data_IF_035663635684
#
_entry.id   IF_035663635684
#
_cell.length_a   1.000
_cell.length_b   1.000
_cell.length_c   1.000
_cell.angle_alpha   90.00
_cell.angle_beta   90.00
_cell.angle_gamma   90.00
#
_symmetry.space_group_name_H-M   'P 1'
#
loop_
_entity.id
_entity.type
_entity.pdbx_description
1 polymer ?
#
# COMPACT_ATOMS: atom_id res chain seq x y z
N UNK A 1 13.85 -0.21 -19.39
CA UNK A 1 12.27 -0.09 -18.77
C UNK A 1 11.40 0.01 -19.60
N UNK A 2 10.41 -0.72 -19.51
CA UNK A 2 9.16 -0.61 -20.79
C UNK A 2 8.60 0.34 -20.86
N UNK A 3 8.22 1.43 -21.90
CA UNK A 3 7.16 2.47 -22.21
C UNK A 3 6.24 2.17 -21.06
N UNK A 4 5.06 1.22 -21.25
CA UNK A 4 3.73 0.85 -20.24
C UNK A 4 4.35 0.63 -18.86
N UNK A 5 5.64 0.61 -18.52
CA UNK A 5 6.04 0.37 -17.04
C UNK A 5 6.18 1.84 -16.55
N UNK A 6 6.50 2.72 -17.41
CA UNK A 6 6.61 4.14 -16.78
C UNK A 6 5.02 4.70 -16.88
N UNK A 7 4.51 4.59 -18.53
CA UNK A 7 2.75 4.99 -18.08
C UNK A 7 2.46 4.86 -16.80
N UNK A 8 2.26 3.62 -16.57
CA UNK A 8 1.73 3.31 -14.88
C UNK A 8 2.28 3.64 -13.80
N UNK A 9 3.62 4.02 -14.08
CA UNK A 9 4.12 4.24 -12.85
C UNK A 9 3.76 6.41 -12.91
N UNK A 10 4.08 6.77 -13.76
CA UNK A 10 3.71 8.01 -13.67
C UNK A 10 2.17 8.52 -13.14
N UNK A 11 1.70 7.84 -13.65
CA UNK A 11 -0.16 7.14 -13.63
C UNK A 11 -0.78 7.01 -11.65
N UNK A 12 0.38 6.62 -11.15
CA UNK A 12 0.70 6.24 -9.79
C UNK A 12 0.96 7.38 -9.35
N UNK A 13 1.94 8.21 -9.83
CA UNK A 13 2.67 9.63 -9.08
C UNK A 13 1.74 10.90 -9.42
N UNK A 14 0.86 10.89 -10.35
CA UNK A 14 -0.48 11.44 -10.28
C UNK A 14 -0.94 11.52 -10.04
N UNK A 15 -1.62 10.64 -9.26
CA UNK A 15 -2.88 10.44 -8.50
C UNK A 15 -2.69 10.25 -7.15
N UNK A 16 -1.67 9.92 -7.06
CA UNK A 16 -0.48 10.02 -5.56
C UNK A 16 -0.71 11.82 -5.48
N UNK A 17 -0.16 12.26 -6.23
CA UNK A 17 0.05 14.27 -6.01
C UNK A 17 -1.64 14.55 -6.21
N UNK A 18 -2.47 14.18 -6.77
CA UNK A 18 -3.87 14.97 -6.96
C UNK A 18 -4.52 14.37 -5.88
N UNK A 19 -4.55 12.99 -5.21
CA UNK A 19 -5.39 12.89 -4.07
C UNK A 19 -4.87 12.58 -2.69
N UNK A 20 -3.16 12.87 -2.39
CA UNK A 20 -2.53 12.29 -1.49
C UNK A 20 -3.04 13.32 -0.24
N UNK A 21 -2.12 14.40 -0.25
CA UNK A 21 -2.72 15.50 1.04
C UNK A 21 -3.99 15.66 1.07
N UNK A 22 -5.13 15.73 0.14
CA UNK A 22 -6.31 15.91 0.47
C UNK A 22 -7.30 14.77 1.51
N UNK A 23 -6.78 13.35 1.39
CA UNK A 23 -7.16 12.21 1.99
C UNK A 23 -6.37 11.88 3.69
N UNK A 24 -5.17 12.13 2.72
CA UNK A 24 -4.12 11.67 4.04
C UNK A 24 -2.80 12.94 4.36
N UNK A 25 -2.86 13.30 5.92
CA UNK A 25 -2.03 14.46 5.86
C UNK A 25 -0.52 14.23 5.79
N UNK A 26 0.49 14.34 5.09
CA UNK A 26 2.01 14.41 5.31
C UNK A 26 2.17 13.95 4.25
N UNK A 27 0.95 13.03 3.33
CA UNK A 27 1.60 12.47 2.09
C UNK A 27 2.62 12.69 1.07
N UNK A 28 2.33 14.04 1.38
CA UNK A 28 3.38 14.26 0.07
C UNK A 28 5.02 14.85 0.81
N UNK A 29 4.93 14.60 1.39
CA UNK A 29 6.52 14.68 2.63
C UNK A 29 6.94 13.08 2.79
N UNK A 30 6.22 12.20 2.43
CA UNK A 30 6.71 10.91 2.26
C UNK A 30 7.70 10.81 0.71
N UNK A 31 8.74 9.96 0.62
CA UNK A 31 9.31 9.61 -0.84
C UNK A 31 8.07 8.38 -1.44
N UNK A 32 7.81 9.18 -2.41
CA UNK A 32 7.24 7.99 -3.33
C UNK A 32 8.62 7.10 -3.91
N UNK A 33 9.22 6.20 -3.36
CA UNK A 33 10.01 5.49 -3.96
C UNK A 33 9.88 4.60 -4.21
N UNK A 34 10.09 3.81 -5.31
CA UNK A 34 10.06 2.42 -6.11
C UNK A 34 10.80 2.19 -6.42
N UNK A 35 10.78 0.84 -6.37
CA UNK A 35 11.62 -0.24 -7.57
C UNK A 35 10.85 -1.30 -8.00
N UNK A 36 10.89 -1.48 -9.03
CA UNK A 36 9.65 -2.17 -10.32
C UNK A 36 11.28 -3.02 -10.49
N UNK A 37 10.70 -4.16 -9.71
CA UNK A 37 11.15 -5.66 -10.11
C UNK A 37 10.90 -6.52 -11.73
N UNK A 38 11.44 -6.76 -12.55
CA UNK A 38 11.38 -7.28 -13.96
C UNK A 38 12.58 -8.24 -13.83
N UNK A 39 12.65 -9.06 -14.80
CA UNK A 39 12.75 -10.69 -15.18
C UNK A 39 14.07 -9.87 -15.29
N UNK A 40 14.67 -9.30 -15.43
CA UNK A 40 16.34 -9.18 -16.39
C UNK A 40 16.87 -7.67 -15.25
N UNK A 41 16.04 -6.87 -15.29
CA UNK A 41 16.70 -5.46 -14.01
C UNK A 41 15.49 -5.35 -13.16
N UNK A 42 16.39 -4.66 -12.12
CA UNK A 42 15.37 -3.52 -10.94
C UNK A 42 15.19 -2.34 -11.53
N UNK A 43 14.34 -1.63 -11.36
CA UNK A 43 14.24 -0.02 -11.50
C UNK A 43 14.24 1.03 -10.41
N UNK A 44 15.13 1.87 -10.00
CA UNK A 44 14.52 2.48 -8.92
C UNK A 44 14.38 3.76 -9.12
N UNK A 45 13.48 4.28 -8.58
CA UNK A 45 12.79 5.54 -9.23
C UNK A 45 12.36 6.38 -7.60
N UNK A 46 12.67 8.23 -7.88
CA UNK A 46 12.21 8.36 -7.13
C UNK A 46 12.65 8.39 -6.12
N UNK A 47 13.93 7.62 -5.88
CA UNK A 47 14.81 7.21 -4.59
C UNK A 47 15.63 8.07 -3.85
N UNK A 48 16.03 8.38 -2.52
CA UNK A 48 16.20 9.84 -2.58
C UNK A 48 17.78 8.91 -1.43
N UNK A 49 18.46 8.08 -1.45
CA UNK A 49 19.44 7.04 -0.70
C UNK A 49 19.53 5.98 -1.69
N UNK A 50 19.87 5.85 -3.22
CA UNK A 50 20.37 4.92 -3.41
C UNK A 50 21.47 4.62 -3.55
N UNK A 51 21.81 2.82 -3.46
CA UNK A 51 22.91 2.03 -2.76
C UNK A 51 23.95 2.00 -4.45
N UNK A 52 25.58 1.95 -4.07
CA UNK A 52 26.31 2.01 -5.27
C UNK A 52 25.72 0.98 -6.12
N UNK A 53 25.13 -0.09 -6.18
CA UNK A 53 24.88 -1.14 -7.14
C UNK A 53 24.14 -0.60 -8.38
N UNK A 54 23.49 0.41 -8.34
CA UNK A 54 22.52 1.17 -8.89
C UNK A 54 23.15 2.30 -9.90
N UNK A 55 23.08 1.88 -11.14
CA UNK A 55 23.61 2.45 -12.27
C UNK A 55 22.62 4.26 -12.78
N UNK A 56 23.22 4.85 -13.48
CA UNK A 56 21.85 5.82 -13.79
C UNK A 56 21.54 6.04 -15.44
N UNK A 57 20.44 5.65 -15.98
CA UNK A 57 19.85 5.84 -17.27
C UNK A 57 19.58 6.92 -17.61
N UNK A 58 19.80 8.09 -16.39
CA UNK A 58 19.59 9.39 -17.13
C UNK A 58 18.08 9.78 -16.58
N UNK A 59 17.97 11.24 -16.82
CA UNK A 59 16.72 11.58 -16.28
C UNK A 59 15.18 11.45 -17.27
N UNK A 60 14.50 10.99 -16.43
CA UNK A 60 13.08 10.43 -17.46
C UNK A 60 11.86 11.59 -17.24
N UNK A 61 11.61 12.61 -18.54
CA UNK A 61 10.72 13.47 -18.57
C UNK A 61 9.04 13.24 -18.04
N UNK A 62 8.75 11.78 -18.16
CA UNK A 62 7.50 11.30 -17.72
C UNK A 62 7.42 11.24 -16.32
N UNK A 63 8.53 10.58 -15.88
CA UNK A 63 8.98 9.96 -14.33
C UNK A 63 9.19 11.46 -13.33
N UNK A 64 9.69 12.64 -14.00
CA UNK A 64 10.32 13.65 -13.20
C UNK A 64 11.10 13.50 -12.32
N UNK A 65 12.09 11.88 -12.61
CA UNK A 65 13.06 11.98 -11.92
C UNK A 65 14.45 11.17 -12.18
N UNK A 66 15.24 11.14 -11.84
CA UNK A 66 16.46 9.89 -12.71
C UNK A 66 15.80 8.78 -12.27
N UNK A 67 16.49 8.13 -13.42
CA UNK A 67 15.70 6.13 -13.23
C UNK A 67 17.14 5.89 -12.78
N UNK A 68 17.61 5.04 -12.17
CA UNK A 68 18.43 3.78 -11.81
C UNK A 68 17.94 2.39 -12.02
N UNK A 69 18.88 1.52 -12.64
CA UNK A 69 19.14 0.37 -12.99
C UNK A 69 20.06 -0.44 -11.94
N UNK A 70 19.40 -1.89 -12.00
CA UNK A 70 20.53 -2.89 -11.74
C UNK A 70 20.10 -4.10 -12.34
N UNK A 71 20.78 -5.17 -12.44
CA UNK A 71 20.52 -6.65 -13.08
C UNK A 71 19.78 -6.89 -11.91
N UNK A 72 18.71 -7.70 -12.45
CA UNK A 72 17.75 -8.46 -11.47
C UNK A 72 18.40 -9.01 -10.41
N UNK A 73 18.09 -8.93 -9.01
CA UNK A 73 18.42 -9.38 -7.67
C UNK A 73 16.92 -10.75 -7.46
N UNK A 74 18.33 -11.78 -7.46
CA UNK A 74 16.96 -13.03 -7.51
C UNK A 74 16.51 -13.13 -6.08
N UNK A 75 16.60 -12.73 -5.11
CA UNK A 75 16.30 -12.73 -4.19
C UNK A 75 14.77 -11.97 -3.70
N UNK A 76 14.68 -11.14 -4.62
CA UNK A 76 13.59 -10.46 -5.20
C UNK A 76 12.23 -11.48 -5.79
N UNK A 77 11.23 -11.26 -5.52
CA UNK A 77 10.17 -12.18 -6.19
C UNK A 77 9.98 -11.31 -7.75
N UNK A 78 9.69 -11.39 -8.47
CA UNK A 78 8.98 -11.16 -9.56
C UNK A 78 7.40 -10.50 -9.02
N UNK A 79 6.75 -10.82 -7.79
CA UNK A 79 5.27 -10.75 -7.60
C UNK A 79 5.15 -10.26 -6.37
N UNK A 80 6.58 -9.43 -6.31
CA UNK A 80 6.60 -8.67 -4.82
C UNK A 80 5.49 -7.13 -5.22
N UNK A 81 4.38 -7.34 -3.75
CA UNK A 81 3.66 -6.16 -4.13
C UNK A 81 3.67 -5.80 -2.68
N UNK A 82 4.37 -5.13 -2.21
CA UNK A 82 5.17 -4.88 -0.99
C UNK A 82 6.13 -3.31 -0.64
N UNK A 83 5.78 -2.39 0.55
CA UNK A 83 6.24 -1.81 1.05
C UNK A 83 7.55 -2.12 2.26
N UNK A 84 9.23 -2.40 1.82
CA UNK A 84 10.00 -2.54 2.49
C UNK A 84 11.37 -1.45 2.72
N UNK A 85 12.58 -1.76 3.57
CA UNK A 85 13.82 -1.16 3.53
C UNK A 85 14.35 -1.87 2.60
N UNK A 86 14.21 -1.90 1.51
CA UNK A 86 14.65 -2.90 0.17
C UNK A 86 16.13 -2.09 -0.16
N UNK A 87 16.45 -0.81 -0.17
CA UNK A 87 17.44 0.42 -0.57
C UNK A 87 18.12 1.18 0.12
N UNK A 88 19.02 1.06 0.64
CA UNK A 88 19.64 2.51 1.49
C UNK A 88 18.37 2.86 2.97
N UNK A 89 18.17 1.40 3.70
CA UNK A 89 17.60 2.08 4.60
C UNK A 89 16.09 2.54 4.47
N UNK A 90 15.71 2.81 3.53
CA UNK A 90 14.39 3.63 3.44
C UNK A 90 13.18 2.63 2.83
N UNK A 91 11.79 2.96 3.68
CA UNK A 91 11.07 1.78 3.24
C UNK A 91 10.41 2.34 1.81
N UNK A 92 10.62 1.41 0.91
CA UNK A 92 10.45 1.57 -0.71
C UNK A 92 9.85 0.47 -1.06
N UNK A 93 8.35 0.80 -2.17
CA UNK A 93 7.40 0.11 -2.76
C UNK A 93 8.46 -0.51 -3.85
N UNK A 94 8.98 -1.96 -3.78
CA UNK A 94 9.20 -3.34 -4.45
C UNK A 94 7.87 -3.84 -4.73
N UNK A 95 8.02 -3.72 -6.30
CA UNK A 95 7.00 -4.17 -7.39
C UNK A 95 7.23 -4.85 -8.54
N UNK A 96 6.23 -5.95 -9.03
CA UNK A 96 6.77 -6.79 -9.72
C UNK A 96 5.55 -5.58 -11.28
N UNK A 97 6.00 -6.46 -12.27
CA UNK A 97 5.40 -6.03 -13.55
C UNK A 97 3.74 -6.12 -13.86
N UNK A 98 2.84 -5.76 -14.19
CA UNK A 98 1.50 -5.91 -14.06
C UNK A 98 1.16 -7.62 -14.11
N UNK A 99 2.14 -7.87 -15.25
CA UNK A 99 2.11 -9.66 -16.10
C UNK A 99 1.86 -10.08 -15.19
N UNK A 100 3.17 -10.02 -14.65
CA UNK A 100 3.97 -11.08 -13.47
C UNK A 100 3.21 -11.00 -12.00
N UNK A 101 2.25 -9.76 -11.32
CA UNK A 101 1.73 -9.45 -10.58
C UNK A 101 0.11 -10.37 -10.82
N UNK A 102 -0.19 -10.26 -12.01
CA UNK A 102 -1.55 -11.37 -12.43
C UNK A 102 -2.45 -9.91 -12.14
N UNK A 103 -1.91 -8.58 -12.05
CA UNK A 103 -2.97 -7.53 -11.68
C UNK A 103 -3.24 -7.03 -13.26
N UNK A 104 -4.40 -6.24 -13.12
CA UNK A 104 -4.91 -5.64 -14.66
C UNK A 104 -3.70 -3.96 -14.37
N UNK A 105 -3.65 -3.48 -15.71
CA UNK A 105 -3.17 -1.81 -15.34
C UNK A 105 -3.61 -1.39 -14.06
N UNK A 106 -5.02 -0.72 -14.03
CA UNK A 106 -5.93 0.18 -13.40
C UNK A 106 -5.64 -0.61 -11.31
N UNK A 107 -5.47 -1.91 -11.66
CA UNK A 107 -5.43 -2.59 -10.35
C UNK A 107 -3.49 -2.38 -9.90
N UNK A 108 -2.77 -2.44 -10.37
CA UNK A 108 -1.50 -2.80 -10.12
C UNK A 108 -1.48 -1.09 -10.00
N UNK A 109 -1.80 -0.06 -10.77
CA UNK A 109 -1.43 1.66 -10.27
C UNK A 109 -2.19 1.92 -9.00
N UNK A 110 -3.22 1.24 -8.67
CA UNK A 110 -4.26 1.33 -7.05
C UNK A 110 -3.56 0.78 -5.97
N UNK A 111 -2.57 -0.68 -6.15
CA UNK A 111 -1.84 -1.62 -5.69
C UNK A 111 -0.35 -0.57 -5.48
N UNK A 112 0.32 0.39 -6.45
CA UNK A 112 1.21 0.56 -6.13
C UNK A 112 1.14 2.00 -4.84
N UNK A 113 -0.16 2.76 -5.50
CA UNK A 113 -0.83 3.71 -4.48
C UNK A 113 -0.78 3.01 -2.73
N UNK A 114 -1.25 1.87 -2.86
CA UNK A 114 -1.33 1.57 -1.51
C UNK A 114 -0.06 0.86 -0.68
N UNK A 115 0.68 0.57 -1.66
CA UNK A 115 1.96 0.59 -0.86
C UNK A 115 3.11 1.74 -0.73
N UNK A 116 2.46 3.16 -1.61
CA UNK A 116 2.89 4.07 -0.70
C UNK A 116 2.11 4.19 0.22
N UNK A 117 1.06 4.07 0.42
CA UNK A 117 0.23 4.42 2.16
C UNK A 117 1.17 3.43 3.04
N UNK A 118 1.88 2.35 3.08
CA UNK A 118 2.36 1.51 4.14
C UNK A 118 3.59 2.36 4.09
N UNK A 119 4.69 3.02 3.19
CA UNK A 119 5.48 4.21 3.45
C UNK A 119 5.21 5.45 4.37
N UNK A 120 3.56 6.18 3.80
CA UNK A 120 3.18 6.80 4.44
C UNK A 120 3.29 6.80 6.26
N UNK A 121 2.65 5.25 6.68
CA UNK A 121 2.14 4.52 8.08
C UNK A 121 3.88 4.60 8.53
N UNK A 122 4.63 3.92 8.23
CA UNK A 122 6.02 3.95 8.17
C UNK A 122 6.81 5.22 8.94
N UNK A 123 6.45 5.95 8.14
CA UNK A 123 7.29 7.52 7.82
C UNK A 123 6.35 8.16 9.34
N UNK A 124 5.49 7.82 9.87
CA UNK A 124 4.86 8.28 10.98
C UNK A 124 5.59 8.15 12.03
N UNK A 125 5.91 9.46 13.09
CA UNK A 125 6.42 9.63 14.33
C UNK A 125 6.19 8.12 15.45
N UNK A 126 6.93 7.14 16.25
CA UNK A 126 6.79 6.01 16.93
C UNK A 126 6.50 5.07 16.18
N UNK A 127 5.98 4.77 14.94
CA UNK A 127 5.09 3.54 14.10
C UNK A 127 5.89 2.52 14.83
N UNK A 128 6.71 2.16 14.97
CA UNK A 128 7.68 0.86 15.39
C UNK A 128 6.93 0.46 16.73
N UNK A 129 7.17 1.08 17.40
CA UNK A 129 6.78 1.35 18.92
C UNK A 129 4.95 1.29 19.09
N UNK A 130 4.29 1.84 18.30
CA UNK A 130 3.34 1.56 17.99
C UNK A 130 2.49 -0.08 17.48
N UNK A 131 3.36 -0.13 16.54
CA UNK A 131 3.08 -1.72 16.28
C UNK A 131 3.40 -2.39 17.30
N UNK A 132 4.83 -2.44 18.15
CA UNK A 132 4.82 -3.38 19.15
C UNK A 132 3.70 -3.07 20.37
N UNK A 133 3.06 -2.28 20.29
CA UNK A 133 2.10 -2.27 21.48
C UNK A 133 0.88 -2.63 21.15
N UNK A 134 0.56 -3.39 19.37
CA UNK A 134 -0.74 -3.76 19.20
C UNK A 134 -0.85 -6.03 19.86
N UNK A 135 0.39 -5.89 20.46
CA UNK A 135 0.62 -7.29 21.13
C UNK A 135 0.34 -8.32 19.76
N UNK A 136 0.97 -8.56 18.38
CA UNK A 136 0.08 -9.14 17.58
C UNK A 136 1.64 -10.12 16.93
N UNK A 137 2.47 -9.49 17.52
CA UNK A 137 3.74 -10.62 16.64
C UNK A 137 3.87 -11.98 17.60
N UNK A 138 3.31 -12.13 18.48
CA UNK A 138 3.46 -13.85 19.03
C UNK A 138 5.08 -14.23 18.77
N UNK A 139 5.97 -13.14 19.34
CA UNK A 139 7.16 -13.90 19.52
C UNK A 139 7.87 -13.44 17.68
N UNK A 140 7.83 -13.25 16.77
CA UNK A 140 8.46 -12.72 15.76
C UNK A 140 8.68 -11.48 15.51
N UNK A 141 10.09 -11.66 15.22
CA UNK A 141 11.03 -10.21 14.91
C UNK A 141 11.52 -9.87 14.28
N UNK A 142 11.11 -10.79 12.47
CA UNK A 142 10.90 -10.00 11.33
C UNK A 142 10.21 -9.68 10.63
N UNK A 143 8.81 -9.34 11.82
CA UNK A 143 7.85 -8.22 11.04
C UNK A 143 7.18 -9.42 10.17
N UNK A 144 7.45 -9.95 9.67
CA UNK A 144 6.58 -11.01 9.18
C UNK A 144 5.18 -11.26 9.08
N UNK A 145 4.59 -11.57 10.85
CA UNK A 145 3.55 -11.53 11.08
C UNK A 145 2.14 -10.64 10.69
N UNK A 146 3.11 -9.04 10.35
CA UNK A 146 1.81 -8.72 9.65
C UNK A 146 1.57 -8.78 8.37
N UNK A 147 2.17 -9.91 7.72
CA UNK A 147 1.73 -10.40 6.39
C UNK A 147 0.53 -11.89 6.54
N UNK A 148 1.18 -12.82 7.37
CA UNK A 148 1.04 -13.73 8.06
C UNK A 148 0.19 -14.01 9.52
N UNK A 149 -0.54 -13.00 9.36
CA UNK A 149 -1.44 -12.97 10.74
C UNK A 149 -2.56 -13.67 10.49
N UNK A 150 -3.31 -14.44 11.14
CA UNK A 150 -4.23 -15.52 11.15
C UNK A 150 -5.80 -14.97 10.80
N UNK A 151 -5.84 -13.96 10.33
CA UNK A 151 -7.12 -12.77 9.87
C UNK A 151 -8.11 -13.80 9.99
N UNK A 152 -9.77 -13.88 10.46
CA UNK A 152 -10.41 -14.90 9.90
C UNK A 152 -10.94 -14.86 8.74
N UNK A 153 -10.41 -14.62 7.58
CA UNK A 153 -11.10 -14.42 6.18
C UNK A 153 -12.11 -15.47 6.02
N UNK A 154 -12.07 -16.68 5.75
CA UNK A 154 -12.92 -18.00 6.09
C UNK A 154 -14.05 -17.93 6.67
N UNK A 155 -14.18 -17.30 8.11
CA UNK A 155 -15.29 -17.45 9.21
C UNK A 155 -16.62 -16.72 8.05
N UNK A 156 -17.53 -17.45 7.84
CA UNK A 156 -18.47 -17.09 7.26
C UNK A 156 -19.50 -15.85 7.94
N UNK A 157 -19.73 -15.28 9.13
CA UNK A 157 -20.27 -14.40 9.73
C UNK A 157 -19.17 -13.57 9.71
N UNK A 158 -18.02 -13.36 9.80
CA UNK A 158 -16.68 -12.24 9.62
C UNK A 158 -16.93 -11.69 7.74
N UNK A 159 -16.56 -13.34 7.27
CA UNK A 159 -16.57 -13.00 5.66
C UNK A 159 -18.64 -11.61 4.87
N UNK A 160 -19.46 -12.37 5.63
CA UNK A 160 -20.95 -11.67 5.42
C UNK A 160 -20.73 -9.95 6.07
N UNK A 161 -20.56 -9.89 7.05
CA UNK A 161 -20.25 -8.80 7.93
C UNK A 161 -19.23 -7.83 7.14
N UNK A 162 -18.16 -8.08 6.28
CA UNK A 162 -17.29 -7.62 5.64
C UNK A 162 -18.09 -7.05 4.47
N UNK A 163 -18.81 -7.74 4.29
CA UNK A 163 -19.77 -7.57 2.69
C UNK A 163 -20.50 -6.42 2.71
N UNK A 164 -20.91 -6.97 3.74
CA UNK A 164 -22.37 -5.54 4.29
C UNK A 164 -21.50 -4.43 4.30
N UNK A 165 -20.27 -4.30 5.46
CA UNK A 165 -19.55 -3.19 5.53
C UNK A 165 -19.32 -2.52 4.37
N UNK A 166 -18.59 -3.20 3.31
CA UNK A 166 -17.98 -2.35 2.26
C UNK A 166 -19.11 -1.71 1.26
N UNK A 167 -20.14 -2.47 1.24
CA UNK A 167 -21.34 -2.35 0.34
C UNK A 167 -21.87 -1.03 0.85
N UNK A 168 -22.09 -0.70 2.17
CA UNK A 168 -22.26 0.35 2.59
C UNK A 168 -21.89 1.42 2.65
N UNK A 169 -20.48 1.54 2.84
CA UNK A 169 -18.81 2.11 2.41
C UNK A 169 -19.15 2.75 0.97
N UNK A 170 -19.26 1.89 -0.15
CA UNK A 170 -19.48 2.50 -1.61
C UNK A 170 -20.59 3.20 -1.47
N UNK A 171 -21.68 3.05 -0.90
CA UNK A 171 -23.42 3.69 -1.04
C UNK A 171 -22.95 4.95 -0.55
N UNK A 172 -22.02 5.27 0.69
CA UNK A 172 -21.68 6.46 1.26
C UNK A 172 -20.75 7.04 0.60
N UNK A 173 -19.90 6.74 -0.13
CA UNK A 173 -19.26 7.58 -1.00
C UNK A 173 -19.73 7.82 -2.41
N UNK A 174 -21.14 7.45 -2.58
CA UNK A 174 -21.60 7.69 -3.83
C UNK A 174 -23.15 8.69 -3.62
N UNK A 175 -22.89 9.15 -2.39
CA UNK A 175 -23.86 10.07 -1.73
C UNK A 175 -23.81 11.63 -2.29
N UNK A 176 -24.38 12.09 -3.42
CA UNK A 176 -24.30 12.95 -3.60
C UNK A 176 -25.27 14.44 -3.24
N UNK A 177 -25.63 14.46 -1.62
CA UNK A 177 -26.03 15.46 -1.37
C UNK A 177 -26.21 15.13 0.56
N UNK A 178 -26.34 16.28 0.98
CA UNK A 178 -25.64 16.13 2.66
C UNK A 178 -27.08 15.13 3.21
N UNK A 179 -28.36 15.02 3.20
CA UNK A 179 -29.10 14.43 4.44
C UNK A 179 -28.77 12.88 3.73
N UNK A 180 -28.93 12.77 2.58
CA UNK A 180 -28.69 11.34 1.76
C UNK A 180 -27.48 11.01 2.19
N UNK A 181 -26.30 11.72 2.49
CA UNK A 181 -24.88 11.87 3.08
C UNK A 181 -24.76 10.80 4.40
N UNK A 182 -25.29 11.87 5.01
CA UNK A 182 -25.63 11.93 7.01
C UNK A 182 -25.93 10.59 7.22
N UNK A 183 -27.38 10.28 6.78
CA UNK A 183 -27.87 8.58 6.88
C UNK A 183 -26.87 7.51 6.44
N UNK A 184 -26.15 8.08 5.05
CA UNK A 184 -25.60 6.70 4.47
C UNK A 184 -24.45 6.46 5.31
N UNK A 185 -23.58 7.45 5.48
CA UNK A 185 -22.46 7.47 6.62
C UNK A 185 -22.64 6.86 7.58
N UNK A 186 -23.78 6.95 8.49
CA UNK A 186 -24.53 6.48 9.62
C UNK A 186 -24.61 4.84 9.54
N UNK A 187 -25.60 4.38 8.28
CA UNK A 187 -25.28 3.18 7.89
C UNK A 187 -24.15 2.46 7.58
N UNK A 188 -23.09 2.51 6.75
CA UNK A 188 -22.11 2.64 7.24
C UNK A 188 -21.23 2.31 8.36
N UNK A 189 -21.03 3.30 9.30
CA UNK A 189 -20.58 3.46 10.59
C UNK A 189 -21.55 2.01 11.58
N UNK A 190 -22.36 2.00 11.26
CA UNK A 190 -23.20 0.87 12.12
C UNK A 190 -22.79 -0.65 11.24
N UNK A 191 -22.46 -0.43 10.10
CA UNK A 191 -21.92 -1.74 9.54
C UNK A 191 -20.46 -2.36 10.14
N UNK A 192 -19.81 -1.58 10.25
CA UNK A 192 -19.04 -1.37 10.93
C UNK A 192 -18.36 -2.03 12.32
N UNK A 193 -19.91 -1.35 13.07
CA UNK A 193 -19.86 -2.28 14.42
C UNK A 193 -20.14 -3.24 14.38
N UNK A 194 -21.27 -3.78 13.90
CA UNK A 194 -21.46 -4.75 13.29
C UNK A 194 -20.16 -6.10 12.86
N UNK A 195 -19.52 -5.51 12.26
CA UNK A 195 -18.45 -6.46 11.54
C UNK A 195 -17.61 -6.29 12.92
N UNK A 196 -17.18 -5.36 13.72
CA UNK A 196 -16.22 -5.35 14.72
C UNK A 196 -16.93 -6.05 15.70
N UNK A 197 -18.15 -6.42 16.25
CA UNK A 197 -19.02 -7.41 16.91
C UNK A 197 -18.43 -8.96 16.73
N UNK A 198 -18.07 -9.06 15.36
CA UNK A 198 -17.26 -10.59 14.52
C UNK A 198 -16.22 -10.53 15.39
N UNK A 199 -15.12 -9.65 15.27
CA UNK A 199 -14.20 -9.85 15.67
C UNK A 199 -13.59 -10.08 16.83
N UNK A 200 -12.55 -11.37 17.34
CA UNK A 200 -11.28 -11.03 18.42
C UNK A 200 -10.76 -9.21 18.77
N UNK A 201 -10.40 -9.40 19.99
CA UNK A 201 -9.66 -8.35 20.13
C UNK A 201 -8.59 -8.04 19.64
N UNK A 202 -7.87 -8.94 19.42
CA UNK A 202 -6.39 -9.30 18.56
C UNK A 202 -6.89 -9.01 16.91
N UNK A 203 -7.39 -9.35 16.31
CA UNK A 203 -8.31 -9.61 15.44
C UNK A 203 -9.11 -8.04 14.72
N UNK A 204 -9.39 -7.70 15.89
CA UNK A 204 -9.90 -5.78 15.74
C UNK A 204 -8.52 -4.95 15.49
N UNK A 205 -7.59 -5.42 16.49
CA UNK A 205 -6.67 -4.47 16.23
C UNK A 205 -5.35 -4.10 15.00
N UNK A 206 -5.57 -5.68 14.70
CA UNK A 206 -5.01 -6.09 13.19
C UNK A 206 -5.62 -5.32 12.06
N UNK A 207 -6.83 -5.37 12.53
CA UNK A 207 -8.11 -4.94 11.20
C UNK A 207 -7.93 -3.29 11.10
N UNK A 208 -7.55 -2.48 12.34
CA UNK A 208 -7.69 -1.51 12.79
C UNK A 208 -6.11 -0.93 11.95
N UNK A 209 -5.44 -1.46 12.42
CA UNK A 209 -3.80 -1.07 11.95
C UNK A 209 -3.59 -1.18 10.06
N UNK A 210 -4.43 -2.13 9.71
CA UNK A 210 -4.92 -2.12 7.90
C UNK A 210 -5.21 -0.49 7.38
N UNK A 211 -5.93 0.10 8.34
CA UNK A 211 -6.69 1.12 8.06
C UNK A 211 -6.12 2.69 8.72
N UNK A 212 -5.42 2.36 9.45
CA UNK A 212 -4.55 3.76 9.92
C UNK A 212 -3.63 4.20 9.09
#
# INVERSE_FOLDING_TARGET
MRERDRLLIAEAYHLADYIGDRLWAGWREVPFAVLLVTPEYDFLIRHPRPTPEFQSLGYDSLLGSEVLVRPHNANLSLKFEAAFPAVGGLNTVVIGQPEQTGKSPALWVITALHEHFHQLQTAQPDHFAALETLDLAGGDQTGMWQLNYPFPYQDPAVKARFGTYLAALRTALQADSDPVTEKKTGDFLAARAALVETLDPSDYRYFSMQLW
#
